data_IF_381464512936
#
_entry.id   IF_381464512936
#
_cell.length_a   1.000
_cell.length_b   1.000
_cell.length_c   1.000
_cell.angle_alpha   90.00
_cell.angle_beta   90.00
_cell.angle_gamma   90.00
#
_symmetry.space_group_name_H-M   'P 1'
#
loop_
_entity.id
_entity.type
_entity.pdbx_description
1 polymer ?
#
# COMPACT_ATOMS: atom_id res chain seq x y z
N UNK A 1 -13.69 -20.62 11.41
CA UNK A 1 -14.26 -19.95 10.18
C UNK A 1 -13.60 -18.74 9.54
N UNK A 2 -12.66 -18.66 8.65
CA UNK A 2 -12.60 -17.69 7.44
C UNK A 2 -13.96 -16.83 7.50
N UNK A 3 -14.35 -15.24 7.72
CA UNK A 3 -15.21 -14.62 7.71
C UNK A 3 -14.68 -13.94 6.21
N UNK A 4 -15.84 -14.61 4.84
CA UNK A 4 -15.25 -13.76 3.82
C UNK A 4 -16.16 -13.13 3.80
N UNK A 5 -15.21 -11.78 3.62
CA UNK A 5 -16.68 -10.47 3.95
C UNK A 5 -17.04 -10.73 2.60
N UNK A 6 -18.01 -9.80 2.51
CA UNK A 6 -19.38 -9.79 1.39
C UNK A 6 -19.23 -9.15 0.25
N UNK A 7 -19.75 -9.42 -0.61
CA UNK A 7 -19.66 -8.12 -1.92
C UNK A 7 -20.59 -6.86 -1.54
N UNK A 8 -20.12 -5.86 -2.03
CA UNK A 8 -21.23 -4.74 -2.00
C UNK A 8 -21.70 -4.65 -3.41
N UNK A 9 -22.73 -4.72 -3.39
CA UNK A 9 -23.76 -4.34 -4.29
C UNK A 9 -24.28 -3.31 -4.63
N UNK A 10 -24.86 -3.06 -5.91
CA UNK A 10 -25.02 -2.00 -6.55
C UNK A 10 -26.43 -1.11 -6.12
N UNK A 11 -27.46 -1.71 -5.31
CA UNK A 11 -28.16 -1.65 -4.15
C UNK A 11 -27.96 -1.02 -3.07
N UNK A 12 -26.78 -1.39 -2.55
CA UNK A 12 -25.74 -0.83 -1.31
C UNK A 12 -25.54 0.36 -1.52
N UNK A 13 -24.64 0.38 -2.56
CA UNK A 13 -23.92 1.42 -3.14
C UNK A 13 -24.99 2.48 -3.46
N UNK A 14 -26.35 2.52 -4.25
CA UNK A 14 -26.94 3.81 -4.20
C UNK A 14 -27.56 4.28 -3.06
N UNK A 15 -28.37 3.11 -2.17
CA UNK A 15 -28.94 3.30 -1.36
C UNK A 15 -27.50 3.86 0.33
N UNK A 16 -26.72 4.00 0.12
CA UNK A 16 -25.35 4.58 0.63
C UNK A 16 -25.35 5.67 0.14
N UNK A 17 -26.18 6.35 -0.46
CA UNK A 17 -25.80 7.80 -1.10
C UNK A 17 -24.81 7.97 -2.00
N UNK A 18 -24.28 7.34 -2.80
CA UNK A 18 -23.53 6.97 -4.35
C UNK A 18 -24.22 7.77 -5.67
N UNK A 19 -23.63 8.29 -6.20
CA UNK A 19 -24.29 8.44 -7.47
C UNK A 19 -23.81 8.52 -8.40
N UNK A 20 -24.28 7.91 -9.50
CA UNK A 20 -23.97 7.44 -10.84
C UNK A 20 -23.67 8.50 -11.58
N UNK A 21 -21.74 8.56 -12.08
CA UNK A 21 -21.31 9.66 -12.92
C UNK A 21 -20.92 9.76 -13.88
N UNK A 22 -21.13 8.05 -14.31
CA UNK A 22 -20.18 7.69 -15.55
C UNK A 22 -19.71 6.61 -15.82
N UNK A 23 -19.12 5.70 -16.85
CA UNK A 23 -18.38 4.81 -16.69
C UNK A 23 -16.78 5.17 -17.75
N UNK A 24 -16.42 3.86 -17.72
CA UNK A 24 -15.19 4.21 -18.47
C UNK A 24 -14.98 3.70 -19.63
N UNK A 25 -14.34 3.68 -20.73
CA UNK A 25 -14.45 3.35 -21.90
C UNK A 25 -13.22 3.36 -22.91
N UNK A 26 -13.08 2.76 -23.71
CA UNK A 26 -12.10 2.40 -24.89
C UNK A 26 -12.31 3.55 -25.75
N UNK A 27 -11.48 4.62 -25.93
CA UNK A 27 -11.32 5.23 -27.60
C UNK A 27 -10.84 4.35 -28.45
N UNK A 28 -10.54 5.34 -29.83
CA UNK A 28 -10.00 4.78 -30.72
C UNK A 28 -8.94 4.05 -30.92
N UNK A 29 -8.11 4.73 -30.49
CA UNK A 29 -6.85 4.35 -30.08
C UNK A 29 -6.72 3.55 -28.95
N UNK A 30 -7.67 2.79 -28.35
CA UNK A 30 -7.43 1.59 -26.86
C UNK A 30 -6.84 2.41 -25.72
N UNK A 31 -6.84 3.49 -25.77
CA UNK A 31 -6.89 4.47 -24.72
C UNK A 31 -7.74 4.58 -23.57
N UNK A 32 -7.51 4.23 -22.50
CA UNK A 32 -9.00 4.63 -21.74
C UNK A 32 -9.27 5.95 -21.27
N UNK A 33 -10.40 5.94 -21.18
CA UNK A 33 -11.62 7.09 -21.19
C UNK A 33 -12.26 6.82 -19.98
N UNK A 34 -12.81 7.95 -19.14
CA UNK A 34 -13.73 8.43 -18.51
C UNK A 34 -14.72 8.84 -19.47
N UNK A 35 -16.19 8.41 -19.68
CA UNK A 35 -17.17 8.75 -20.46
C UNK A 35 -18.13 9.61 -19.26
N UNK A 36 -18.23 10.58 -18.40
CA UNK A 36 -18.91 11.00 -17.40
C UNK A 36 -18.76 12.32 -17.42
N UNK A 37 -19.06 13.30 -16.42
CA UNK A 37 -19.06 14.34 -15.78
C UNK A 37 -18.78 13.78 -14.32
N UNK A 38 -17.61 14.07 -13.85
CA UNK A 38 -16.97 14.10 -12.25
C UNK A 38 -17.27 15.46 -11.77
N UNK A 39 -17.89 15.01 -10.29
CA UNK A 39 -17.45 16.64 -9.53
C UNK A 39 -15.89 17.02 -9.25
N UNK A 40 -15.85 18.40 -9.32
CA UNK A 40 -14.49 18.88 -9.08
C UNK A 40 -14.09 19.27 -7.72
N UNK A 41 -14.48 18.41 -6.73
CA UNK A 41 -14.43 18.31 -4.74
C UNK A 41 -13.65 17.45 -5.02
N UNK A 42 -13.41 17.37 -3.51
CA UNK A 42 -12.91 15.85 -2.77
C UNK A 42 -14.18 14.74 -2.70
N UNK A 43 -13.95 13.44 -2.76
CA UNK A 43 -14.38 12.54 -2.47
C UNK A 43 -14.55 11.20 -2.62
N UNK A 44 -15.23 9.93 -2.36
CA UNK A 44 -14.81 8.59 -3.04
C UNK A 44 -15.72 8.60 -4.00
N UNK A 45 -14.55 7.26 -4.64
CA UNK A 45 -15.11 6.88 -6.41
C UNK A 45 -15.22 4.76 -5.87
N UNK A 46 -16.47 4.48 -6.25
CA UNK A 46 -16.37 3.24 -6.80
C UNK A 46 -16.46 2.85 -8.31
N UNK A 47 -15.34 1.78 -8.36
CA UNK A 47 -15.63 0.60 -10.01
C UNK A 47 -16.81 -0.27 -9.67
N UNK A 48 -18.08 -0.19 -10.07
CA UNK A 48 -18.76 -1.14 -10.40
C UNK A 48 -18.86 -2.13 -11.52
N UNK A 49 -18.65 -3.51 -11.56
CA UNK A 49 -19.19 -4.45 -13.01
C UNK A 49 -19.97 -5.45 -12.63
N UNK A 50 -20.70 -5.55 -13.37
CA UNK A 50 -21.70 -6.90 -13.10
C UNK A 50 -22.56 -6.24 -11.67
N UNK A 51 -22.47 -4.91 -11.59
CA UNK A 51 -23.62 -4.66 -10.12
C UNK A 51 -22.73 -4.74 -9.03
N UNK A 52 -21.78 -5.35 -8.89
CA UNK A 52 -20.41 -5.55 -8.04
C UNK A 52 -19.47 -4.74 -7.75
N UNK A 53 -19.09 -4.45 -6.73
CA UNK A 53 -18.08 -3.25 -6.55
C UNK A 53 -16.89 -3.72 -6.77
N UNK A 54 -15.94 -3.40 -7.63
CA UNK A 54 -14.72 -4.39 -7.71
C UNK A 54 -13.27 -3.46 -7.32
N UNK A 55 -13.25 -1.96 -6.59
CA UNK A 55 -12.53 -1.02 -6.25
C UNK A 55 -13.39 0.08 -6.07
N UNK A 56 -12.34 0.78 -4.67
CA UNK A 56 -12.80 2.19 -4.17
C UNK A 56 -11.81 2.84 -3.80
N UNK A 57 -11.95 3.79 -4.23
CA UNK A 57 -10.94 4.89 -4.01
C UNK A 57 -11.68 6.35 -3.43
N UNK A 58 -10.49 7.22 -2.87
CA UNK A 58 -10.29 8.48 -2.26
C UNK A 58 -10.20 9.38 -3.33
N UNK A 59 -10.10 10.80 -3.58
CA UNK A 59 -9.95 11.71 -4.21
C UNK A 59 -10.05 12.99 -2.90
N UNK A 60 -8.84 13.38 -2.29
CA UNK A 60 -8.31 14.17 -1.09
C UNK A 60 -8.39 15.44 -2.25
N UNK A 61 -8.38 16.04 -2.97
CA UNK A 61 -8.53 17.57 -4.00
C UNK A 61 -9.78 17.51 -5.06
N UNK A 62 -9.95 16.58 -5.73
CA UNK A 62 -11.03 16.63 -7.14
C UNK A 62 -10.97 15.52 -7.64
N UNK A 63 -12.25 15.24 -8.02
CA UNK A 63 -12.60 13.89 -7.91
C UNK A 63 -12.59 13.12 -9.72
N UNK A 64 -12.93 14.56 -10.37
CA UNK A 64 -12.51 14.62 -11.90
C UNK A 64 -10.93 14.34 -12.30
N UNK A 65 -10.12 15.35 -11.46
CA UNK A 65 -8.68 15.41 -11.80
C UNK A 65 -8.16 13.38 -11.36
N UNK A 66 -8.63 12.50 -10.33
CA UNK A 66 -8.24 11.42 -9.70
C UNK A 66 -8.80 10.57 -10.88
N UNK A 67 -9.93 10.58 -11.76
CA UNK A 67 -10.23 9.82 -12.53
C UNK A 67 -9.66 9.95 -13.63
N UNK A 68 -9.46 11.36 -13.86
CA UNK A 68 -8.94 11.33 -15.19
C UNK A 68 -7.24 10.67 -15.37
N UNK A 69 -6.56 10.85 -14.41
CA UNK A 69 -5.37 10.33 -14.33
C UNK A 69 -5.64 8.77 -14.29
N UNK A 70 -6.10 8.25 -14.36
CA UNK A 70 -6.23 6.32 -14.40
C UNK A 70 -6.23 6.41 -16.22
N UNK A 71 -6.56 7.32 -16.90
CA UNK A 71 -6.27 7.14 -18.25
C UNK A 71 -5.24 7.61 -18.93
N UNK A 72 -4.44 8.22 -18.11
CA UNK A 72 -3.21 8.97 -18.32
C UNK A 72 -2.09 8.37 -16.75
N UNK A 73 -2.15 7.54 -16.44
CA UNK A 73 -1.01 7.04 -15.71
C UNK A 73 0.53 7.43 -15.39
N UNK A 74 0.96 8.66 -14.36
CA UNK A 74 2.57 8.78 -14.39
C UNK A 74 3.40 7.24 -14.17
N UNK A 75 4.33 6.94 -14.65
CA UNK A 75 5.04 6.03 -14.41
C UNK A 75 5.64 5.75 -12.94
N UNK A 76 5.70 6.43 -12.26
CA UNK A 76 5.91 5.86 -10.55
C UNK A 76 4.40 5.08 -9.94
N UNK A 77 3.15 5.69 -10.88
CA UNK A 77 2.06 5.51 -10.01
C UNK A 77 1.01 4.18 -10.18
N UNK A 78 1.80 3.15 -9.86
CA UNK A 78 1.61 1.78 -9.85
C UNK A 78 0.32 1.50 -9.37
N UNK A 79 -0.71 2.21 -8.62
CA UNK A 79 -2.00 1.93 -8.84
C UNK A 79 -2.61 1.97 -10.09
N UNK A 80 -2.35 3.27 -10.46
CA UNK A 80 -2.92 3.71 -12.00
C UNK A 80 -2.33 2.99 -13.04
N UNK A 81 -1.72 2.51 -13.30
CA UNK A 81 -0.95 1.60 -14.49
C UNK A 81 -1.48 0.56 -14.03
N UNK A 82 -1.51 -0.29 -12.99
CA UNK A 82 -2.27 -1.18 -12.63
C UNK A 82 -3.76 -1.28 -13.17
N UNK A 83 -4.89 -0.27 -12.36
CA UNK A 83 -5.80 -0.29 -13.05
C UNK A 83 -5.71 -0.34 -14.18
N UNK A 84 -5.38 1.04 -15.06
CA UNK A 84 -5.51 1.25 -16.33
C UNK A 84 -5.21 -0.60 -17.20
N UNK A 85 -4.00 -1.02 -16.81
CA UNK A 85 -4.55 -2.66 -17.72
C UNK A 85 -5.33 -3.40 -17.30
N UNK A 86 -6.19 -3.26 -16.06
CA UNK A 86 -7.52 -4.27 -15.17
C UNK A 86 -8.38 -3.38 -16.24
N UNK A 87 -8.96 -2.50 -16.06
CA UNK A 87 -10.12 -1.55 -16.76
C UNK A 87 -9.78 -1.80 -18.61
N UNK A 88 -8.56 -1.76 -18.92
CA UNK A 88 -8.48 -2.15 -20.47
C UNK A 88 -8.65 -3.84 -20.65
N UNK A 89 -8.30 -4.03 -20.13
CA UNK A 89 -8.52 -5.59 -20.31
C UNK A 89 -10.20 -6.11 -20.59
N UNK A 90 -10.91 -5.60 -19.30
CA UNK A 90 -12.36 -5.62 -18.81
C UNK A 90 -13.15 -5.27 -20.18
N UNK A 91 -12.79 -3.87 -20.19
CA UNK A 91 -13.39 -3.11 -21.24
C UNK A 91 -13.53 -3.51 -22.90
N UNK A 92 -12.13 -4.38 -22.82
CA UNK A 92 -11.72 -5.32 -24.36
C UNK A 92 -12.41 -6.23 -24.45
N UNK A 93 -12.48 -7.38 -23.27
CA UNK A 93 -13.49 -8.27 -23.30
C UNK A 93 -15.38 -8.02 -23.17
N UNK A 94 -15.51 -6.90 -23.68
CA UNK A 94 -16.90 -6.66 -23.78
C UNK A 94 -18.02 -6.31 -22.19
N UNK A 95 -16.51 -5.92 -21.21
CA UNK A 95 -17.77 -5.89 -19.79
C UNK A 95 -17.53 -3.77 -19.46
N UNK A 96 -18.94 -4.18 -19.03
CA UNK A 96 -19.17 -2.45 -18.51
C UNK A 96 -18.41 -2.35 -17.14
N UNK A 97 -17.69 -1.47 -16.86
CA UNK A 97 -17.87 -0.55 -15.82
C UNK A 97 -18.23 0.98 -15.45
N UNK A 98 -18.89 1.12 -14.58
CA UNK A 98 -19.92 2.17 -14.29
C UNK A 98 -18.65 2.75 -13.11
N UNK A 99 -19.25 3.87 -12.86
CA UNK A 99 -18.23 4.63 -11.51
C UNK A 99 -19.48 5.29 -10.62
N UNK A 100 -19.64 5.50 -9.75
CA UNK A 100 -20.62 5.57 -8.58
C UNK A 100 -19.13 6.28 -7.92
N UNK A 101 -20.10 7.81 -7.63
CA UNK A 101 -19.19 8.76 -6.50
C UNK A 101 -19.82 9.63 -5.08
N UNK A 102 -19.38 9.94 -4.18
CA UNK A 102 -20.22 10.39 -3.14
C UNK A 102 -19.05 11.10 -2.59
N UNK A 103 -19.33 12.41 -1.93
CA UNK A 103 -18.63 13.63 -0.91
C UNK A 103 -19.44 13.94 0.24
N UNK A 104 -18.87 12.37 1.33
CA UNK A 104 -19.60 12.92 2.77
C UNK A 104 -19.17 14.48 3.35
N UNK A 105 -19.52 14.31 4.38
CA UNK A 105 -19.24 15.98 4.73
C UNK A 105 -17.43 15.22 5.80
N UNK A 106 -17.13 16.66 5.77
CA UNK A 106 -16.01 16.06 7.16
C UNK A 106 -16.80 16.42 8.50
N UNK A 107 -15.90 15.69 9.68
CA UNK A 107 -16.02 15.64 11.13
C UNK A 107 -15.28 16.53 12.03
N UNK A 108 -15.82 17.33 12.70
CA UNK A 108 -14.59 17.85 13.85
C UNK A 108 -14.21 16.79 14.91
N UNK A 109 -13.12 16.80 15.17
CA UNK A 109 -13.05 15.86 17.16
C UNK A 109 -11.82 16.19 17.26
N UNK A 110 -12.33 17.12 18.77
CA UNK A 110 -11.22 18.05 19.26
C UNK A 110 -10.53 19.01 18.67
N UNK A 111 -11.20 19.92 17.65
CA UNK A 111 -10.62 20.57 16.96
C UNK A 111 -9.71 20.24 15.99
N UNK A 112 -9.99 19.19 15.38
CA UNK A 112 -8.55 18.59 14.47
C UNK A 112 -10.36 17.93 13.02
N UNK A 113 -9.89 18.32 12.18
CA UNK A 113 -10.71 18.01 11.09
C UNK A 113 -10.66 16.56 10.44
N UNK A 114 -11.61 15.63 10.77
CA UNK A 114 -11.32 13.72 10.35
C UNK A 114 -11.86 14.36 9.01
N UNK A 115 -11.29 13.73 7.81
CA UNK A 115 -12.02 13.12 6.76
C UNK A 115 -13.41 12.51 6.27
N UNK A 116 -14.09 12.67 6.24
CA UNK A 116 -15.58 12.03 5.33
C UNK A 116 -14.92 10.57 4.37
N UNK A 117 -14.11 11.62 4.07
CA UNK A 117 -14.26 10.38 2.28
C UNK A 117 -13.25 9.68 2.63
N UNK A 118 -11.75 10.20 3.13
CA UNK A 118 -11.17 9.01 3.93
C UNK A 118 -12.01 7.69 4.79
N UNK A 119 -12.44 8.41 5.86
CA UNK A 119 -13.45 7.34 6.95
C UNK A 119 -14.06 6.15 5.55
N UNK A 120 -15.07 6.89 4.85
CA UNK A 120 -15.92 6.21 4.05
C UNK A 120 -15.66 4.99 3.34
N UNK A 121 -14.11 5.52 2.61
CA UNK A 121 -13.32 4.50 2.14
C UNK A 121 -12.61 3.08 2.89
N UNK A 122 -12.11 3.52 3.98
CA UNK A 122 -11.54 3.11 4.83
C UNK A 122 -13.06 1.59 5.49
N UNK A 123 -13.93 2.26 5.74
CA UNK A 123 -15.10 1.25 6.00
C UNK A 123 -15.56 0.53 5.01
N UNK A 124 -15.73 1.20 4.33
CA UNK A 124 -15.95 0.01 2.64
C UNK A 124 -14.84 -0.87 2.53
N UNK A 125 -13.06 -0.94 2.60
CA UNK A 125 -12.63 -1.62 2.35
C UNK A 125 -12.46 -2.85 3.37
N UNK A 126 -12.67 -2.57 4.53
CA UNK A 126 -13.07 -3.16 5.55
C UNK A 126 -13.99 -4.03 6.24
N UNK A 127 -14.98 -3.47 5.44
CA UNK A 127 -16.62 -4.01 5.66
C UNK A 127 -16.91 -4.94 3.94
N UNK A 128 -16.18 -4.51 3.14
CA UNK A 128 -16.55 -5.51 1.81
C UNK A 128 -15.34 -5.94 1.26
N UNK A 129 -15.66 -7.46 0.41
CA UNK A 129 -14.74 -7.67 -0.76
C UNK A 129 -14.68 -6.86 -2.04
N UNK A 130 -13.28 -6.44 -2.42
CA UNK A 130 -13.03 -5.70 -3.82
C UNK A 130 -11.96 -6.09 -4.07
N UNK A 131 -11.99 -7.18 -5.19
CA UNK A 131 -11.15 -7.65 -6.09
C UNK A 131 -10.19 -6.97 -6.57
N UNK A 132 -9.83 -5.50 -6.79
CA UNK A 132 -9.16 -5.02 -7.24
C UNK A 132 -8.38 -3.96 -6.35
N UNK A 133 -8.61 -3.48 -5.14
CA UNK A 133 -8.39 -3.19 -3.58
C UNK A 133 -6.80 -3.95 -3.77
N UNK A 134 -6.06 -3.61 -3.40
CA UNK A 134 -4.80 -4.38 -3.11
C UNK A 134 -4.93 -3.91 -1.34
N UNK A 135 -5.09 -5.09 -0.28
CA UNK A 135 -4.98 -4.68 0.76
C UNK A 135 -3.60 -5.06 1.21
N UNK A 136 -3.07 -3.90 2.24
CA UNK A 136 -1.98 -4.26 3.21
C UNK A 136 -1.70 -5.27 4.12
N UNK A 137 -1.13 -6.12 4.88
CA UNK A 137 -1.61 -7.12 6.36
C UNK A 137 -2.56 -6.30 6.80
N UNK A 138 -3.51 -6.60 6.88
CA UNK A 138 -4.44 -5.81 8.04
C UNK A 138 -4.14 -5.91 9.25
N UNK A 139 -4.20 -5.03 9.56
CA UNK A 139 -3.95 -5.46 11.81
C UNK A 139 -5.42 -5.59 11.49
N UNK A 140 -5.71 -6.76 13.04
CA UNK A 140 -6.80 -7.39 13.15
C UNK A 140 -8.11 -6.83 13.33
N UNK A 141 -8.89 -7.12 12.75
CA UNK A 141 -10.56 -6.78 13.25
C UNK A 141 -10.37 -6.35 14.45
N UNK A 142 -10.34 -4.62 14.45
CA UNK A 142 -11.05 -3.86 15.59
C UNK A 142 -12.61 -4.23 15.81
N UNK A 143 -13.02 -5.48 16.77
CA UNK A 143 -14.16 -5.88 17.24
C UNK A 143 -14.69 -4.50 17.81
N UNK A 144 -15.93 -3.73 17.47
CA UNK A 144 -16.50 -2.47 17.65
C UNK A 144 -16.34 -2.87 19.56
N UNK A 145 -16.38 -1.78 19.96
CA UNK A 145 -16.23 -1.49 21.56
C UNK A 145 -18.05 -1.18 21.87
N UNK A 146 -17.97 -2.63 22.39
CA UNK A 146 -19.28 -2.62 23.23
C UNK A 146 -19.14 -2.53 24.75
N UNK A 147 -19.27 -1.52 25.24
CA UNK A 147 -19.11 -1.31 26.72
C UNK A 147 -18.27 -1.84 27.95
N UNK A 148 -17.67 -1.45 28.87
CA UNK A 148 -16.93 -2.08 30.02
C UNK A 148 -15.85 -1.81 30.56
N UNK A 149 -15.22 -1.33 31.48
CA UNK A 149 -14.12 -1.68 32.55
C UNK A 149 -14.21 -2.16 33.72
N UNK A 150 -13.30 -2.21 34.24
CA UNK A 150 -12.74 -3.93 34.51
C UNK A 150 -12.96 -4.06 35.82
N UNK A 151 -12.14 -5.18 36.68
CA UNK A 151 -11.28 -5.40 37.49
C UNK A 151 -10.21 -6.45 36.78
N UNK A 152 -8.56 -5.74 36.62
CA UNK A 152 -7.88 -6.10 37.82
C UNK A 152 -7.56 -7.31 37.87
N UNK A 153 -6.57 -8.30 37.40
CA UNK A 153 -5.63 -8.95 39.14
C UNK A 153 -4.63 -9.54 38.16
N UNK A 154 -3.83 -9.99 38.73
CA UNK A 154 -2.13 -10.63 38.60
C UNK A 154 -1.92 -11.51 38.32
N UNK A 155 -1.21 -12.36 37.91
CA UNK A 155 0.20 -13.41 38.26
C UNK A 155 0.77 -13.44 36.90
N UNK A 156 2.42 -13.36 36.87
CA UNK A 156 2.94 -13.79 36.08
C UNK A 156 3.36 -15.23 35.64
N UNK A 157 3.68 -16.02 35.05
CA UNK A 157 4.65 -17.16 34.83
C UNK A 157 5.72 -17.32 33.56
N UNK A 158 6.73 -17.18 33.58
CA UNK A 158 7.85 -17.26 32.75
C UNK A 158 7.92 -19.30 32.71
N UNK A 159 8.07 -19.38 30.84
CA UNK A 159 9.12 -20.93 31.17
C UNK A 159 9.79 -20.35 29.23
N UNK A 160 10.95 -20.76 29.29
CA UNK A 160 11.66 -20.70 28.38
C UNK A 160 12.06 -21.74 27.97
N UNK A 161 12.85 -21.79 26.45
CA UNK A 161 13.79 -23.36 26.05
C UNK A 161 12.50 -23.93 24.97
N UNK A 162 13.36 -24.50 23.88
CA UNK A 162 14.60 -24.21 23.25
C UNK A 162 14.22 -24.73 21.87
N UNK A 163 15.34 -24.66 20.73
CA UNK A 163 15.93 -25.42 19.84
C UNK A 163 14.80 -26.56 19.43
N UNK A 164 14.44 -26.32 17.85
CA UNK A 164 15.26 -26.59 16.71
C UNK A 164 14.93 -26.02 15.17
N UNK A 165 16.20 -26.10 14.56
CA UNK A 165 16.45 -25.39 13.26
C UNK A 165 15.85 -27.10 12.49
N UNK A 166 15.49 -26.52 11.51
CA UNK A 166 14.85 -27.09 9.93
C UNK A 166 14.85 -26.04 8.90
N UNK A 167 15.61 -26.20 7.39
CA UNK A 167 15.99 -25.63 6.54
C UNK A 167 15.18 -24.54 6.07
N UNK A 168 15.18 -23.25 6.33
CA UNK A 168 14.57 -22.13 5.36
C UNK A 168 14.95 -21.58 4.42
N UNK A 169 14.66 -21.27 3.03
CA UNK A 169 14.80 -21.32 1.53
C UNK A 169 15.34 -19.45 2.02
N UNK A 170 16.28 -19.27 2.03
CA UNK A 170 16.87 -17.71 2.41
C UNK A 170 15.90 -16.74 2.25
N UNK A 171 15.41 -16.08 2.99
CA UNK A 171 15.02 -15.03 2.78
C UNK A 171 15.49 -13.66 1.89
N UNK A 172 14.08 -13.40 1.32
CA UNK A 172 14.79 -12.31 0.00
C UNK A 172 15.46 -11.04 1.14
N UNK A 173 14.52 -10.63 2.62
CA UNK A 173 15.37 -9.94 3.13
C UNK A 173 17.05 -10.22 3.47
N UNK A 174 17.44 -11.49 3.92
CA UNK A 174 18.42 -12.31 4.26
C UNK A 174 19.64 -11.79 2.79
N UNK A 175 18.80 -12.64 1.91
CA UNK A 175 20.22 -11.93 0.46
C UNK A 175 19.88 -10.57 0.17
N UNK A 176 19.26 -9.60 0.53
CA UNK A 176 20.06 -8.31 0.74
C UNK A 176 20.44 -7.76 1.41
N UNK A 177 20.74 -8.53 2.74
CA UNK A 177 21.81 -7.86 3.96
C UNK A 177 23.03 -8.71 3.34
N UNK A 178 23.70 -9.52 2.98
CA UNK A 178 24.14 -10.56 2.74
C UNK A 178 24.95 -9.28 1.12
N UNK A 179 24.18 -9.27 0.32
CA UNK A 179 24.45 -8.68 -0.74
C UNK A 179 25.07 -7.46 -0.57
N UNK A 180 24.73 -6.28 0.93
CA UNK A 180 24.35 -5.26 1.50
C UNK A 180 25.97 -5.57 1.88
N UNK A 181 26.55 -5.92 2.56
CA UNK A 181 28.02 -6.72 3.44
C UNK A 181 29.33 -6.75 2.10
N UNK A 182 28.80 -7.70 1.43
CA UNK A 182 29.76 -8.42 0.75
C UNK A 182 29.92 -7.23 -0.77
N UNK A 183 29.02 -6.10 -1.08
CA UNK A 183 29.50 -5.24 -1.86
C UNK A 183 29.64 -3.71 -1.62
N UNK A 184 29.04 -3.58 -0.65
CA UNK A 184 29.15 -2.47 -0.19
C UNK A 184 30.32 -1.90 1.58
N UNK A 185 29.82 -2.77 2.60
CA UNK A 185 30.49 -2.74 3.50
C UNK A 185 31.52 -3.12 4.07
N UNK A 186 32.21 -4.31 2.96
CA UNK A 186 33.62 -5.03 3.13
C UNK A 186 34.48 -4.02 2.02
N UNK A 187 34.43 -3.54 1.24
CA UNK A 187 35.02 -2.84 0.64
C UNK A 187 35.01 -1.04 1.44
N UNK A 188 34.39 -0.91 2.00
CA UNK A 188 34.54 0.52 3.04
C UNK A 188 35.45 0.18 4.03
N UNK A 189 35.43 -0.95 4.71
CA UNK A 189 35.87 -1.17 5.98
C UNK A 189 37.14 -1.09 5.64
N UNK A 190 37.47 -2.18 4.22
CA UNK A 190 39.17 -1.95 4.07
C UNK A 190 39.94 -0.96 3.68
N UNK A 191 38.79 0.15 3.27
CA UNK A 191 39.23 1.35 2.45
C UNK A 191 39.36 2.52 3.95
N UNK A 192 38.85 1.84 4.82
CA UNK A 192 38.88 3.04 6.18
C UNK A 192 37.86 4.13 6.20
N UNK A 193 37.01 3.76 5.36
CA UNK A 193 36.22 4.76 5.15
C UNK A 193 35.08 4.51 6.24
N UNK A 194 35.02 6.00 7.25
CA UNK A 194 33.87 5.62 8.63
C UNK A 194 32.36 5.71 8.30
N UNK A 195 32.40 6.19 6.50
CA UNK A 195 31.11 6.43 6.53
C UNK A 195 30.41 5.82 5.27
N UNK A 196 29.61 5.31 4.74
CA UNK A 196 29.30 4.28 3.50
C UNK A 196 27.71 4.49 3.48
N UNK A 197 27.78 5.48 1.59
CA UNK A 197 26.25 5.76 1.08
C UNK A 197 25.66 4.30 0.31
N UNK A 198 25.12 3.86 1.16
CA UNK A 198 24.01 2.61 0.13
C UNK A 198 22.71 3.12 -0.63
N UNK A 199 22.80 3.26 -1.63
CA UNK A 199 21.62 3.19 -2.39
C UNK A 199 20.42 2.33 -2.54
N UNK A 200 19.13 2.18 -2.64
CA UNK A 200 18.32 1.12 -2.70
C UNK A 200 18.35 0.50 -4.05
N UNK A 201 18.72 1.98 -5.21
CA UNK A 201 19.10 1.61 -6.47
C UNK A 201 20.06 0.81 -6.56
N UNK A 202 21.02 0.88 -6.07
CA UNK A 202 22.40 -0.38 -6.30
C UNK A 202 22.15 -1.64 -5.87
N UNK A 203 21.42 -2.23 -4.60
CA UNK A 203 21.04 -2.84 -4.38
C UNK A 203 20.13 -3.63 -5.02
N UNK A 204 19.06 -2.99 -5.36
CA UNK A 204 18.24 -3.79 -6.15
C UNK A 204 18.56 -4.12 -7.95
N UNK A 205 19.09 -3.31 -8.44
CA UNK A 205 19.77 -4.02 -9.62
C UNK A 205 20.63 -4.63 -9.58
N UNK A 206 21.59 -4.57 -8.51
CA UNK A 206 22.36 -6.12 -8.34
C UNK A 206 21.91 -7.14 -8.41
N UNK A 207 21.15 -7.16 -7.69
CA UNK A 207 20.14 -8.08 -6.97
C UNK A 207 19.21 -8.91 -8.06
N UNK A 208 18.98 -8.48 -9.27
CA UNK A 208 18.06 -8.11 -10.32
C UNK A 208 16.26 -8.62 -9.77
N UNK A 209 16.03 -8.04 -8.50
CA UNK A 209 15.00 -8.34 -8.01
C UNK A 209 14.04 -7.69 -8.89
N UNK A 210 12.74 -8.49 -8.71
CA UNK A 210 11.90 -7.68 -9.51
C UNK A 210 10.84 -7.39 -8.33
N UNK A 211 10.19 -5.86 -8.30
CA UNK A 211 9.37 -4.96 -7.29
C UNK A 211 9.86 -5.35 -5.87
N UNK A 212 11.17 -5.22 -5.79
CA UNK A 212 11.46 -5.52 -4.11
C UNK A 212 11.78 -4.11 -3.53
N UNK A 213 11.90 -3.03 -4.48
CA UNK A 213 12.47 -2.06 -3.35
C UNK A 213 11.87 -1.63 -2.18
N UNK A 214 10.26 -1.66 -1.40
CA UNK A 214 9.85 -2.40 -0.35
C UNK A 214 10.49 -2.79 0.97
N UNK A 215 11.31 -4.43 0.58
CA UNK A 215 11.61 -5.23 0.96
C UNK A 215 13.37 -4.87 1.07
N UNK A 216 13.77 -4.07 -0.05
CA UNK A 216 15.36 -2.92 0.13
C UNK A 216 15.28 -2.41 1.17
N UNK A 217 14.14 -1.54 1.53
CA UNK A 217 14.34 -0.47 2.38
C UNK A 217 13.93 -1.10 3.60
N UNK A 218 13.36 -2.16 3.69
CA UNK A 218 13.07 -2.59 5.24
C UNK A 218 14.02 -3.42 5.45
N UNK A 219 14.78 -4.45 4.65
CA UNK A 219 15.65 -4.54 5.42
C UNK A 219 17.29 -3.80 5.83
N UNK A 220 16.92 -2.43 4.75
CA UNK A 220 18.34 -1.80 5.12
C UNK A 220 18.21 -0.60 6.69
N UNK A 221 17.05 -0.63 6.22
CA UNK A 221 16.18 0.52 8.00
C UNK A 221 16.08 -0.98 9.12
N UNK A 222 16.11 -1.84 9.07
CA UNK A 222 15.78 -3.21 10.50
C UNK A 222 16.80 -2.95 10.79
N UNK A 223 16.68 -3.37 12.09
CA UNK A 223 17.64 -3.49 13.37
C UNK A 223 18.83 -4.47 13.00
N UNK A 224 17.78 -5.79 12.47
CA UNK A 224 19.02 -7.15 12.08
C UNK A 224 20.15 -6.52 11.04
N UNK A 225 20.40 -5.86 10.15
CA UNK A 225 21.22 -5.49 8.99
C UNK A 225 22.58 -4.76 10.03
N UNK A 226 22.14 -3.74 10.99
CA UNK A 226 22.86 -2.88 11.91
C UNK A 226 23.70 -3.77 12.86
N UNK A 227 22.71 -5.08 13.40
CA UNK A 227 23.58 -5.92 13.75
C UNK A 227 24.60 -7.12 13.32
N UNK A 228 24.19 -7.54 12.40
CA UNK A 228 24.66 -8.47 11.31
C UNK A 228 25.83 -7.57 10.94
N UNK A 229 26.26 -6.90 9.96
CA UNK A 229 27.05 -6.08 9.45
C UNK A 229 28.01 -5.33 10.42
N UNK A 230 27.46 -5.06 11.29
CA UNK A 230 27.91 -4.27 12.42
C UNK A 230 28.24 -2.68 12.60
N UNK A 231 27.09 -2.03 11.73
CA UNK A 231 26.74 -0.74 11.35
C UNK A 231 25.62 0.23 11.77
N UNK A 232 26.11 0.96 12.23
CA UNK A 232 24.62 2.55 12.79
C UNK A 232 24.29 3.13 11.34
N UNK A 233 22.70 3.03 11.04
CA UNK A 233 22.18 4.24 10.30
C UNK A 233 22.10 5.10 10.86
N UNK A 234 23.09 5.87 10.52
CA UNK A 234 23.02 7.34 10.64
C UNK A 234 22.18 8.43 9.80
N UNK A 235 21.43 8.31 8.59
CA UNK A 235 20.70 8.81 8.17
C UNK A 235 20.35 8.55 7.08
N UNK A 236 18.72 8.59 6.91
CA UNK A 236 18.32 8.26 5.50
C UNK A 236 17.76 9.36 4.71
N UNK A 237 17.82 9.25 3.23
CA UNK A 237 17.47 10.20 2.05
C UNK A 237 16.88 10.09 1.48
N UNK A 238 15.73 10.71 1.05
CA UNK A 238 14.52 9.91 0.51
C UNK A 238 13.46 9.57 1.01
N UNK A 239 12.41 9.70 0.17
CA UNK A 239 10.68 9.14 0.74
C UNK A 239 10.97 7.89 0.87
N UNK A 240 10.32 7.45 2.03
CA UNK A 240 9.87 5.98 1.93
C UNK A 240 9.75 4.93 0.80
N UNK A 241 10.58 3.76 0.92
CA UNK A 241 10.23 2.97 0.06
C UNK A 241 10.70 3.01 -1.53
N UNK A 242 11.40 3.87 -1.99
CA UNK A 242 11.11 4.39 -3.50
C UNK A 242 12.76 3.76 -4.22
N UNK A 243 13.07 3.85 -5.29
CA UNK A 243 14.62 3.73 -5.97
C UNK A 243 15.48 4.86 -5.67
N UNK A 244 15.02 6.04 -4.98
CA UNK A 244 15.50 6.91 -4.88
C UNK A 244 15.69 6.97 -3.41
N UNK A 245 15.94 6.21 -2.95
CA UNK A 245 16.32 5.91 -0.89
C UNK A 245 17.80 5.94 -0.80
N UNK A 246 18.77 6.55 -0.13
CA UNK A 246 19.66 6.32 0.21
C UNK A 246 19.89 6.36 1.56
N UNK A 247 20.60 5.49 2.24
CA UNK A 247 20.65 4.99 3.53
C UNK A 247 22.28 5.10 4.38
N UNK A 248 22.88 6.02 4.60
CA UNK A 248 23.85 6.73 5.13
C UNK A 248 24.20 5.42 6.07
N UNK A 249 25.60 4.77 6.49
CA UNK A 249 25.88 3.88 7.21
C UNK A 249 26.96 4.56 8.05
N UNK A 250 27.21 4.25 9.75
CA UNK A 250 28.26 4.46 9.74
C UNK A 250 29.28 3.40 10.55
N UNK A 251 30.00 2.63 9.82
CA UNK A 251 30.73 1.57 10.17
C UNK A 251 31.12 1.45 11.67
N UNK A 252 30.79 0.42 12.36
CA UNK A 252 31.16 0.10 13.75
C UNK A 252 32.65 -0.62 12.99
N UNK A 253 33.55 -0.73 13.78
CA UNK A 253 34.83 -1.05 14.28
C UNK A 253 34.63 -2.28 15.34
#
# INVERSE_FOLDING_TARGET
MMDELPELLLSQIADGGFVHTGRWALNPEGALVFAGNAPKQPGVYIFVQAGTARYVGVASKNLAQRLYMYGRPGISQRTNIRLNGVLRNALANGEIIDVYVASPPDLEWNGWKVSGAEGLEAAIIRGFRLSWNRRGTAPAPMQSASKGRPPSDLSETVASCEAADTGERPNTADRIRDYAESKFFGPARNAGQPLVEVSARKIHDGLRLRNAFPSVCQALGGRKIAEMCRVKLTRRIGPANSSTTAFVFELLQ
#
